data_IF_505203848438
#
_entry.id   IF_505203848438
#
_cell.length_a   1.000
_cell.length_b   1.000
_cell.length_c   1.000
_cell.angle_alpha   90.00
_cell.angle_beta   90.00
_cell.angle_gamma   90.00
#
_symmetry.space_group_name_H-M   'P 1'
#
loop_
_entity.id
_entity.type
_entity.pdbx_description
1 polymer ?
#
# COMPACT_ATOMS: atom_id res chain seq x y z
N UNK A 1 -23.05 2.07 66.17
CA UNK A 1 -22.04 2.11 65.24
C UNK A 1 -22.69 3.35 63.91
N UNK A 2 -21.48 4.22 64.25
CA UNK A 2 -21.09 4.98 63.03
C UNK A 2 -20.52 5.12 61.65
N UNK A 3 -20.71 5.33 61.01
CA UNK A 3 -20.32 4.75 59.42
C UNK A 3 -19.71 6.34 59.23
N UNK A 4 -18.10 6.38 58.80
CA UNK A 4 -17.64 7.25 58.76
C UNK A 4 -17.33 7.76 57.34
N UNK A 5 -18.57 8.69 57.26
CA UNK A 5 -18.44 8.90 55.55
C UNK A 5 -17.31 9.77 55.27
N UNK A 6 -16.39 9.40 54.68
CA UNK A 6 -15.41 10.51 54.01
C UNK A 6 -15.59 11.45 53.09
N UNK A 7 -14.95 12.48 53.78
CA UNK A 7 -15.74 13.95 53.43
C UNK A 7 -15.24 14.01 51.83
N UNK A 8 -16.51 14.07 50.83
CA UNK A 8 -16.54 13.94 49.48
C UNK A 8 -15.49 15.32 48.98
N UNK A 9 -15.00 16.41 49.50
CA UNK A 9 -14.06 17.58 49.27
C UNK A 9 -12.71 16.71 49.11
N UNK A 10 -12.43 15.90 50.00
CA UNK A 10 -10.88 15.04 50.25
C UNK A 10 -10.66 14.25 48.67
N UNK A 11 -11.89 13.84 48.41
CA UNK A 11 -11.67 12.80 46.88
C UNK A 11 -11.52 13.98 45.78
N UNK A 12 -12.27 14.97 46.00
CA UNK A 12 -11.90 15.74 44.53
C UNK A 12 -10.13 16.26 44.79
N UNK A 13 -10.12 16.78 45.85
CA UNK A 13 -8.85 17.52 45.99
C UNK A 13 -7.77 16.62 45.51
N UNK A 14 -7.94 14.89 45.65
CA UNK A 14 -6.77 13.94 45.66
C UNK A 14 -6.77 13.53 43.87
N UNK A 15 -7.97 13.29 43.91
CA UNK A 15 -8.09 13.42 42.02
C UNK A 15 -7.39 14.50 40.95
N UNK A 16 -7.59 15.42 41.51
CA UNK A 16 -6.92 16.58 40.87
C UNK A 16 -5.14 16.91 41.28
N UNK A 17 -5.24 16.81 42.38
CA UNK A 17 -3.66 16.42 42.56
C UNK A 17 -2.72 15.30 41.88
N UNK A 18 -3.33 14.45 41.59
CA UNK A 18 -2.83 12.81 41.26
C UNK A 18 -3.33 13.33 39.13
N UNK A 19 -4.39 13.90 39.09
CA UNK A 19 -4.12 14.29 37.57
C UNK A 19 -3.05 15.68 37.23
N UNK A 20 -2.70 16.63 38.50
CA UNK A 20 -1.56 17.06 38.00
C UNK A 20 -0.13 16.93 38.30
N UNK A 21 -0.27 15.66 39.08
CA UNK A 21 1.53 14.75 38.81
C UNK A 21 1.25 14.19 37.66
N UNK A 22 0.07 13.58 37.16
CA UNK A 22 -0.03 12.64 35.76
C UNK A 22 0.75 13.88 34.77
N UNK A 23 -0.13 14.99 34.49
CA UNK A 23 0.28 16.08 33.32
C UNK A 23 1.84 16.73 33.88
N UNK A 24 2.07 16.66 34.81
CA UNK A 24 3.71 17.05 34.76
C UNK A 24 4.65 16.42 34.97
N UNK A 25 4.43 14.68 34.91
CA UNK A 25 5.20 13.99 34.57
C UNK A 25 4.82 13.55 32.67
N UNK A 26 3.63 13.70 32.25
CA UNK A 26 3.43 13.72 31.11
C UNK A 26 4.10 14.89 30.15
N UNK A 27 4.22 16.25 30.60
CA UNK A 27 4.71 17.12 29.96
C UNK A 27 6.45 17.05 30.67
N UNK A 28 6.40 15.87 30.88
CA UNK A 28 8.39 15.77 30.85
C UNK A 28 8.77 14.77 29.66
N UNK A 29 7.53 14.42 28.55
CA UNK A 29 7.96 13.73 27.49
C UNK A 29 7.93 14.46 26.75
N UNK A 30 8.47 15.42 26.27
CA UNK A 30 8.17 16.33 24.72
C UNK A 30 8.88 15.19 23.94
N UNK A 31 7.93 14.98 22.60
CA UNK A 31 8.79 13.75 21.34
C UNK A 31 9.02 15.27 20.38
N UNK A 32 9.99 15.55 19.56
CA UNK A 32 10.11 16.26 18.46
C UNK A 32 10.43 14.97 17.16
N UNK A 33 9.71 15.43 15.59
CA UNK A 33 9.65 14.59 14.80
C UNK A 33 10.49 15.28 13.32
N UNK A 34 11.15 14.85 12.56
CA UNK A 34 11.89 16.01 11.91
C UNK A 34 11.73 14.69 10.90
N UNK A 35 11.62 15.26 9.44
CA UNK A 35 11.35 14.62 8.28
C UNK A 35 13.05 15.41 7.38
N UNK A 36 13.17 14.40 6.64
CA UNK A 36 14.66 15.18 5.83
C UNK A 36 13.92 14.24 4.36
N UNK A 37 14.39 15.47 3.88
CA UNK A 37 14.69 14.86 1.99
C UNK A 37 16.43 15.04 2.00
N UNK A 38 16.69 14.18 0.76
CA UNK A 38 17.83 14.78 0.18
C UNK A 38 17.56 14.24 -1.46
N UNK A 39 19.02 14.70 -2.33
CA UNK A 39 18.69 14.29 -3.54
C UNK A 39 19.68 12.99 -3.79
N UNK A 40 18.75 12.00 -4.69
CA UNK A 40 19.00 10.92 -4.62
C UNK A 40 19.05 10.40 -6.51
N UNK A 41 19.21 9.32 -6.64
CA UNK A 41 18.68 8.36 -7.92
C UNK A 41 18.23 7.48 -7.61
N UNK A 42 18.50 6.00 -8.74
CA UNK A 42 17.58 4.79 -8.33
C UNK A 42 19.02 4.28 -8.35
N UNK A 43 20.18 4.41 -8.62
CA UNK A 43 21.56 3.62 -8.11
C UNK A 43 21.77 3.61 -6.98
N UNK A 44 21.33 4.69 -6.38
CA UNK A 44 22.17 4.96 -4.98
C UNK A 44 20.99 4.72 -4.01
N UNK A 45 19.62 4.03 -4.70
CA UNK A 45 18.56 3.83 -4.03
C UNK A 45 18.52 2.15 -4.08
N UNK A 46 18.85 1.75 -4.73
CA UNK A 46 19.55 0.52 -5.44
C UNK A 46 20.73 -0.27 -4.17
N UNK A 47 22.08 0.61 -3.88
CA UNK A 47 22.86 0.56 -2.76
C UNK A 47 22.55 0.90 -1.40
N UNK A 48 21.12 1.79 -1.01
CA UNK A 48 20.45 1.48 0.17
C UNK A 48 19.55 0.33 0.50
N UNK A 49 19.19 -0.18 -1.04
CA UNK A 49 18.26 -1.34 -0.68
C UNK A 49 19.51 -2.85 -0.17
N UNK A 50 20.86 -2.78 -0.97
CA UNK A 50 21.67 -3.73 -0.81
C UNK A 50 22.21 -3.48 0.54
N UNK A 51 21.95 -1.99 1.01
CA UNK A 51 22.63 -2.24 2.24
C UNK A 51 22.11 -2.38 3.74
N UNK A 52 20.61 -2.50 3.34
CA UNK A 52 18.97 -2.63 4.17
C UNK A 52 19.15 -1.06 5.41
N UNK A 53 19.73 -0.08 4.53
CA UNK A 53 19.49 1.16 5.36
C UNK A 53 17.92 1.73 4.99
N UNK A 54 16.99 1.08 3.88
CA UNK A 54 15.73 1.77 3.15
C UNK A 54 14.63 1.64 4.96
N UNK A 55 13.61 1.70 5.46
CA UNK A 55 12.81 2.05 5.99
C UNK A 55 11.64 1.54 5.46
N UNK A 56 10.59 0.70 5.98
CA UNK A 56 8.66 0.81 5.94
C UNK A 56 8.34 2.49 5.72
N UNK A 57 7.84 2.83 4.60
CA UNK A 57 7.31 4.71 4.90
C UNK A 57 8.56 5.33 4.49
N UNK A 58 9.63 4.80 4.26
CA UNK A 58 10.49 5.63 3.02
C UNK A 58 9.85 6.18 1.85
N UNK A 59 10.09 7.56 1.06
CA UNK A 59 9.20 8.36 -0.01
C UNK A 59 10.76 8.25 -0.88
N UNK A 60 10.51 7.83 -2.21
CA UNK A 60 11.27 8.58 -3.06
C UNK A 60 10.36 8.92 -4.70
N UNK A 61 10.63 10.40 -4.58
CA UNK A 61 10.17 10.85 -5.58
C UNK A 61 10.83 10.98 -6.68
N UNK A 62 9.91 10.53 -7.94
CA UNK A 62 10.40 10.60 -8.91
C UNK A 62 9.67 10.90 -10.32
N UNK A 63 9.74 10.70 -11.71
CA UNK A 63 8.92 11.88 -12.58
C UNK A 63 9.13 10.33 -13.96
N UNK A 64 7.26 10.06 -14.11
CA UNK A 64 7.49 9.21 -15.28
C UNK A 64 8.26 10.05 -16.51
N UNK A 65 8.44 9.36 -17.91
CA UNK A 65 9.05 10.09 -18.81
C UNK A 65 7.76 10.97 -19.23
N UNK A 66 6.71 11.17 -19.20
CA UNK A 66 5.43 11.95 -19.38
C UNK A 66 5.74 12.98 -18.51
N UNK A 67 5.88 13.42 -17.34
CA UNK A 67 6.64 14.36 -16.82
C UNK A 67 5.62 13.94 -15.52
N UNK A 68 4.71 13.24 -15.42
CA UNK A 68 3.98 12.72 -13.77
C UNK A 68 4.90 12.37 -12.91
N UNK A 69 4.90 13.57 -11.98
CA UNK A 69 5.47 12.86 -10.65
C UNK A 69 4.98 11.70 -9.99
N UNK A 70 5.70 11.02 -9.44
CA UNK A 70 5.10 9.82 -8.34
C UNK A 70 6.19 9.78 -7.40
N UNK A 71 5.16 9.60 -6.20
CA UNK A 71 5.99 9.62 -5.17
C UNK A 71 5.90 8.26 -4.56
N UNK A 72 7.12 6.64 -4.81
CA UNK A 72 6.89 5.51 -4.27
C UNK A 72 7.39 5.30 -2.81
N UNK A 73 6.98 4.78 -2.17
CA UNK A 73 6.77 4.54 -0.80
C UNK A 73 7.27 3.06 -0.50
N UNK A 74 8.35 2.56 0.53
CA UNK A 74 8.76 1.24 0.19
C UNK A 74 7.38 1.06 1.89
N UNK A 75 7.13 -0.01 1.21
CA UNK A 75 5.55 -0.75 1.75
C UNK A 75 6.20 -2.20 2.47
N UNK A 76 6.91 -3.03 1.86
CA UNK A 76 7.80 -3.99 2.94
C UNK A 76 8.93 -3.97 2.65
N UNK A 77 9.63 -4.96 3.31
CA UNK A 77 11.23 -5.42 3.90
C UNK A 77 11.06 -6.50 4.04
N UNK A 78 11.70 -7.48 2.71
CA UNK A 78 12.00 -9.19 3.33
C UNK A 78 13.49 -9.35 3.11
N UNK A 79 13.98 -10.69 3.46
CA UNK A 79 15.41 -10.53 3.29
C UNK A 79 16.54 -10.79 1.84
N UNK A 80 15.11 -10.75 1.05
CA UNK A 80 15.65 -10.90 -0.37
C UNK A 80 15.45 -9.03 -0.84
N UNK A 81 14.21 -8.82 -0.74
CA UNK A 81 14.07 -7.34 -1.54
C UNK A 81 13.77 -6.09 -0.79
N UNK A 82 13.29 -5.60 -1.34
CA UNK A 82 12.51 -4.20 -1.07
C UNK A 82 11.80 -3.98 -1.96
N UNK A 83 10.09 -4.21 -1.18
CA UNK A 83 8.81 -3.83 -1.76
C UNK A 83 8.70 -2.30 -1.95
N UNK A 84 8.12 -1.89 -3.05
CA UNK A 84 7.33 -0.44 -3.18
C UNK A 84 5.99 -0.07 -3.97
N UNK A 85 5.45 0.55 -3.43
CA UNK A 85 3.92 0.92 -3.87
C UNK A 85 4.06 3.08 -3.97
N UNK A 86 3.51 2.69 -5.06
CA UNK A 86 3.27 4.13 -5.07
C UNK A 86 2.28 4.68 -4.25
N UNK A 87 2.33 5.81 -3.51
CA UNK A 87 1.22 7.18 -2.80
C UNK A 87 0.35 7.49 -4.00
N UNK A 88 0.86 8.33 -4.87
CA UNK A 88 0.12 8.58 -6.23
C UNK A 88 -0.26 7.23 -7.10
N UNK A 89 -1.44 7.84 -7.89
CA UNK A 89 -1.94 6.93 -8.83
C UNK A 89 -1.84 7.34 -10.22
N UNK A 90 -1.82 6.48 -11.32
CA UNK A 90 -1.22 6.71 -12.64
C UNK A 90 -2.20 7.58 -12.61
N UNK A 91 -2.14 8.52 -13.89
CA UNK A 91 -3.77 9.48 -14.47
C UNK A 91 -4.91 9.01 -14.93
N UNK A 92 -4.11 7.73 -15.52
CA UNK A 92 -5.39 7.01 -16.67
C UNK A 92 -6.75 5.98 -15.59
N UNK A 93 -7.92 5.91 -16.00
CA UNK A 93 -8.25 5.00 -15.61
C UNK A 93 -8.54 4.09 -16.37
N UNK A 94 -8.57 2.94 -15.78
CA UNK A 94 -7.96 1.28 -16.78
C UNK A 94 -9.21 0.32 -16.26
N UNK A 95 -10.14 -0.49 -17.39
CA UNK A 95 -10.99 -1.22 -16.98
C UNK A 95 -9.69 -2.27 -16.70
N UNK A 96 -10.61 -3.37 -15.92
CA UNK A 96 -9.87 -4.89 -15.73
C UNK A 96 -9.05 -5.64 -16.71
N UNK A 97 -10.73 -5.66 -17.37
CA UNK A 97 -10.57 -5.93 -19.06
C UNK A 97 -11.66 -5.31 -20.17
N UNK A 98 -11.21 -5.36 -21.69
CA UNK A 98 -12.21 -4.58 -22.13
C UNK A 98 -13.66 -5.28 -22.44
N UNK A 99 -13.60 -7.00 -22.06
CA UNK A 99 -14.96 -7.42 -22.57
C UNK A 99 -15.33 -7.06 -21.09
N UNK A 100 -14.88 -6.84 -19.85
CA UNK A 100 -15.70 -6.50 -18.70
C UNK A 100 -15.94 -8.30 -17.64
N UNK A 101 -15.15 -9.06 -18.42
CA UNK A 101 -14.77 -10.28 -16.89
C UNK A 101 -13.68 -10.28 -16.65
N UNK A 102 -13.26 -10.70 -15.69
CA UNK A 102 -12.17 -11.34 -14.89
C UNK A 102 -11.47 -12.90 -14.97
N UNK A 103 -11.94 -13.12 -15.97
CA UNK A 103 -11.95 -14.47 -16.63
C UNK A 103 -10.24 -14.25 -16.89
N UNK A 104 -9.23 -15.37 -16.40
CA UNK A 104 -7.78 -15.86 -16.91
C UNK A 104 -6.99 -14.94 -15.36
N UNK A 105 -7.86 -14.32 -14.56
CA UNK A 105 -7.35 -13.54 -13.10
C UNK A 105 -6.49 -12.45 -13.61
N UNK A 106 -5.74 -12.08 -13.19
CA UNK A 106 -4.76 -11.03 -13.49
C UNK A 106 -3.63 -11.27 -14.36
N UNK A 107 -3.21 -12.53 -14.35
CA UNK A 107 -2.04 -12.46 -15.48
C UNK A 107 -2.31 -12.27 -16.73
N UNK A 108 -3.74 -12.53 -17.09
CA UNK A 108 -4.48 -12.70 -18.31
C UNK A 108 -5.06 -11.69 -19.15
N UNK A 109 -5.08 -9.96 -17.83
CA UNK A 109 -5.68 -9.51 -17.67
C UNK A 109 -4.87 -8.32 -18.71
N UNK A 110 -5.76 -7.33 -18.69
CA UNK A 110 -5.56 -5.93 -19.88
C UNK A 110 -5.02 -4.56 -18.71
N UNK A 111 -5.25 -5.10 -17.60
CA UNK A 111 -4.74 -4.61 -16.94
C UNK A 111 -3.42 -4.58 -16.53
N UNK A 112 -3.22 -6.10 -16.58
CA UNK A 112 -1.84 -6.85 -16.47
C UNK A 112 -0.78 -5.96 -17.41
N UNK A 113 -1.01 -6.35 -18.45
CA UNK A 113 -0.65 -5.96 -19.83
C UNK A 113 -0.50 -4.56 -19.99
N UNK A 114 -1.41 -3.58 -19.55
CA UNK A 114 -0.92 -2.03 -19.45
C UNK A 114 0.00 -1.47 -18.26
N UNK A 115 0.08 -2.53 -17.34
CA UNK A 115 1.22 -1.82 -16.28
C UNK A 115 2.56 -2.75 -16.90
N UNK A 116 2.70 -3.91 -17.42
CA UNK A 116 4.01 -4.63 -18.12
C UNK A 116 4.72 -4.09 -19.04
N UNK A 117 3.61 -3.38 -20.14
CA UNK A 117 4.00 -3.18 -21.38
C UNK A 117 3.59 -1.32 -21.34
N UNK A 118 2.91 -0.81 -21.24
CA UNK A 118 2.14 0.78 -21.86
C UNK A 118 3.15 1.46 -20.34
N UNK A 119 2.74 1.31 -18.79
CA UNK A 119 3.22 1.97 -17.75
C UNK A 119 4.60 1.48 -18.02
N UNK A 120 5.38 0.57 -17.86
CA UNK A 120 6.46 0.13 -18.13
C UNK A 120 7.50 1.19 -19.47
N UNK A 121 6.94 1.29 -20.50
CA UNK A 121 7.89 1.77 -21.52
C UNK A 121 7.52 3.39 -21.27
N UNK A 122 6.92 4.19 -20.15
CA UNK A 122 6.94 5.17 -19.49
C UNK A 122 7.49 5.63 -18.17
N UNK A 123 8.48 4.47 -17.74
CA UNK A 123 9.15 4.39 -16.60
C UNK A 123 10.83 5.42 -16.92
N UNK A 124 11.25 6.10 -15.91
CA UNK A 124 12.64 6.45 -16.14
C UNK A 124 13.40 5.06 -16.59
N UNK A 125 14.66 5.26 -17.47
CA UNK A 125 15.62 3.81 -17.64
C UNK A 125 16.06 3.52 -16.34
N UNK A 126 17.13 4.83 -15.48
CA UNK A 126 17.36 4.43 -14.09
C UNK A 126 16.58 3.30 -13.28
N UNK A 127 15.04 3.78 -13.14
CA UNK A 127 14.25 2.77 -12.27
C UNK A 127 13.82 1.48 -12.86
N UNK A 128 14.06 1.19 -14.45
CA UNK A 128 13.90 0.12 -15.04
C UNK A 128 15.04 -1.13 -14.79
N UNK A 129 16.17 -0.16 -14.69
CA UNK A 129 17.44 -0.84 -14.46
C UNK A 129 17.60 -1.47 -12.95
N UNK A 130 16.66 -1.07 -11.80
CA UNK A 130 16.87 -1.40 -10.85
C UNK A 130 15.58 -2.38 -10.40
N UNK A 131 14.95 -2.48 -11.29
CA UNK A 131 12.75 -3.36 -11.11
C UNK A 131 14.04 -4.52 -11.08
N UNK A 132 13.32 -5.48 -10.25
CA UNK A 132 13.30 -7.45 -10.38
C UNK A 132 12.26 -7.56 -10.65
N UNK A 133 12.45 -8.66 -11.25
CA UNK A 133 11.25 -9.49 -11.14
C UNK A 133 10.68 -10.50 -9.91
N UNK A 134 9.42 -10.54 -10.26
CA UNK A 134 8.87 -11.00 -8.52
C UNK A 134 7.97 -11.69 -8.61
N UNK A 135 7.79 -13.03 -8.38
CA UNK A 135 6.91 -13.88 -8.34
C UNK A 135 5.66 -13.58 -7.59
N UNK A 136 3.97 -13.80 -8.70
CA UNK A 136 2.50 -13.65 -8.36
C UNK A 136 2.25 -14.77 -8.19
N UNK A 137 1.24 -15.16 -7.09
CA UNK A 137 0.12 -16.02 -7.11
C UNK A 137 -1.11 -15.66 -7.33
N UNK A 138 -1.84 -16.27 -8.14
CA UNK A 138 -3.21 -16.09 -8.19
C UNK A 138 -4.02 -17.36 -8.21
N UNK A 139 -5.07 -17.40 -7.71
CA UNK A 139 -6.35 -18.52 -7.64
C UNK A 139 -7.14 -18.26 -8.48
N UNK A 140 -7.68 -18.89 -9.42
CA UNK A 140 -8.55 -18.33 -10.44
C UNK A 140 -9.19 -19.95 -11.13
N UNK A 141 -10.72 -19.84 -10.72
CA UNK A 141 -11.56 -21.39 -10.46
C UNK A 141 -10.54 -22.21 -9.65
N UNK A 142 -10.62 -22.06 -8.86
CA UNK A 142 -9.74 -23.32 -8.13
C UNK A 142 -8.64 -23.55 -8.59
N UNK A 143 -7.86 -23.19 -9.46
CA UNK A 143 -6.31 -23.53 -10.24
C UNK A 143 -5.50 -22.64 -9.55
N UNK A 144 -4.38 -22.67 -8.72
CA UNK A 144 -3.62 -22.09 -8.49
C UNK A 144 -2.18 -22.13 -9.81
N UNK A 145 -1.97 -20.62 -9.79
CA UNK A 145 -0.96 -20.00 -11.12
C UNK A 145 0.02 -19.26 -10.22
N UNK A 146 1.33 -19.37 -10.65
CA UNK A 146 2.67 -18.66 -10.33
C UNK A 146 3.05 -17.88 -11.68
N UNK A 147 3.54 -17.33 -11.49
CA UNK A 147 4.08 -15.79 -13.17
C UNK A 147 5.18 -15.11 -12.11
N UNK A 148 5.73 -14.51 -13.27
CA UNK A 148 7.00 -13.48 -12.74
C UNK A 148 6.25 -12.53 -13.54
N UNK A 149 6.65 -11.21 -12.47
CA UNK A 149 6.14 -9.79 -13.28
C UNK A 149 6.61 -8.60 -12.74
N UNK A 150 7.36 -7.54 -13.32
CA UNK A 150 7.99 -6.32 -13.19
C UNK A 150 7.09 -4.97 -12.29
N UNK A 151 5.92 -4.94 -13.24
CA UNK A 151 5.25 -4.42 -12.04
C UNK A 151 3.50 -5.07 -11.90
N UNK A 152 3.45 -5.10 -10.24
CA UNK A 152 2.51 -5.58 -9.71
C UNK A 152 1.55 -4.80 -9.28
N UNK A 153 0.59 -5.35 -8.77
CA UNK A 153 -0.62 -4.34 -7.89
C UNK A 153 -0.48 -5.46 -6.41
N UNK A 154 -0.54 -4.88 -5.41
CA UNK A 154 -0.82 -5.90 -4.36
C UNK A 154 -1.90 -6.44 -4.51
N UNK A 155 -1.98 -7.64 -3.50
CA UNK A 155 -3.19 -8.65 -3.44
C UNK A 155 -3.92 -7.81 -2.23
N UNK A 156 -5.41 -8.65 -1.94
CA UNK A 156 -6.12 -8.25 -0.92
C UNK A 156 -5.62 -8.71 0.11
N UNK A 157 -4.65 -9.72 0.15
CA UNK A 157 -4.24 -10.24 1.52
C UNK A 157 -2.80 -9.47 2.04
N UNK A 158 -2.25 -9.00 0.86
CA UNK A 158 -1.04 -8.17 1.28
C UNK A 158 -1.54 -7.03 1.69
N UNK A 159 -2.56 -6.11 1.13
CA UNK A 159 -3.40 -4.51 1.86
C UNK A 159 -3.80 -5.08 3.22
N UNK A 160 -4.99 -5.87 3.28
CA UNK A 160 -5.56 -6.12 4.26
C UNK A 160 -5.28 -6.86 5.53
N UNK A 161 -3.89 -7.83 5.06
CA UNK A 161 -3.95 -9.17 6.27
C UNK A 161 -4.76 -10.54 6.75
N UNK A 162 -6.14 -9.83 5.46
CA UNK A 162 -6.90 -10.80 5.30
C UNK A 162 -7.59 -11.04 3.98
N UNK A 163 -8.70 -12.05 4.01
CA UNK A 163 -9.26 -12.21 2.26
C UNK A 163 -10.33 -12.16 2.71
N UNK A 164 -11.41 -11.47 2.30
CA UNK A 164 -13.04 -11.02 1.91
C UNK A 164 -13.91 -11.87 0.99
N UNK A 165 -12.77 -11.63 -0.21
CA UNK A 165 -13.37 -11.78 -1.61
C UNK A 165 -12.44 -12.74 -2.32
N UNK A 166 -10.96 -12.50 -2.14
CA UNK A 166 -10.50 -13.21 -2.97
C UNK A 166 -10.03 -14.97 -2.12
N UNK A 167 -9.71 -15.76 -3.43
CA UNK A 167 -9.48 -17.36 -2.93
C UNK A 167 -8.06 -17.09 -2.34
N UNK A 168 -7.13 -16.07 -2.77
CA UNK A 168 -6.04 -16.21 -2.11
C UNK A 168 -5.58 -15.84 -0.89
N UNK A 169 -4.65 -16.58 0.09
CA UNK A 169 -4.28 -16.12 1.50
C UNK A 169 -2.76 -16.63 1.36
N UNK A 170 -2.12 -16.00 0.44
CA UNK A 170 -0.74 -16.38 0.72
C UNK A 170 -0.11 -15.27 0.72
N UNK A 171 0.93 -15.43 1.70
CA UNK A 171 1.95 -14.12 1.81
C UNK A 171 1.99 -13.24 3.01
N UNK A 172 2.45 -12.13 3.75
CA UNK A 172 1.72 -11.15 4.84
C UNK A 172 1.49 -9.90 4.17
N UNK A 173 0.44 -9.01 4.99
CA UNK A 173 0.28 -7.65 4.71
C UNK A 173 1.64 -6.97 4.84
N UNK A 174 1.49 -6.30 4.23
CA UNK A 174 2.92 -5.24 3.96
C UNK A 174 2.79 -4.80 5.17
N UNK A 175 3.99 -4.27 5.78
CA UNK A 175 3.88 -3.50 7.39
C UNK A 175 3.61 -2.07 7.27
N UNK A 176 3.65 -1.69 5.73
CA UNK A 176 3.14 -0.32 5.41
C UNK A 176 1.54 -0.06 5.51
N UNK A 177 0.94 -1.10 5.41
CA UNK A 177 -0.64 -1.41 5.15
C UNK A 177 -1.18 -1.29 6.81
N UNK A 178 -0.11 -1.69 7.32
CA UNK A 178 -0.41 -2.18 9.03
C UNK A 178 -1.09 -0.23 9.18
N UNK A 179 -1.10 0.38 9.01
CA UNK A 179 -1.44 1.78 9.33
C UNK A 179 -2.58 2.12 7.91
N UNK A 180 -3.57 1.86 8.21
CA UNK A 180 -4.60 2.04 7.18
C UNK A 180 -4.88 3.13 6.48
N UNK A 181 -4.31 4.18 6.94
CA UNK A 181 -4.17 5.83 6.39
C UNK A 181 -3.04 5.26 4.88
N UNK A 182 -2.28 4.98 5.28
CA UNK A 182 -1.52 4.47 3.57
C UNK A 182 -2.70 3.98 2.72
N UNK A 183 -3.69 3.18 3.06
CA UNK A 183 -3.95 2.68 1.79
C UNK A 183 -5.22 3.03 1.18
N UNK A 184 -5.14 4.81 1.66
CA UNK A 184 -5.76 5.99 0.86
C UNK A 184 -4.91 6.34 -0.03
N UNK A 185 -5.52 6.37 -0.85
CA UNK A 185 -4.25 7.05 -2.12
C UNK A 185 -4.73 7.75 -3.18
N UNK A 186 -4.02 9.38 -3.84
CA UNK A 186 -5.01 10.32 -4.51
C UNK A 186 -4.49 10.04 -5.60
N UNK A 187 -5.33 10.77 -6.74
CA UNK A 187 -5.30 11.23 -7.87
C UNK A 187 -4.22 12.29 -8.20
N UNK A 188 -3.91 12.95 -8.93
CA UNK A 188 -3.23 14.30 -9.73
C UNK A 188 -4.33 15.01 -9.37
N UNK A 189 -6.00 15.47 -9.24
CA UNK A 189 -6.02 16.94 -8.72
C UNK A 189 -5.78 16.13 -7.10
N UNK A 190 -5.71 15.64 -6.16
CA UNK A 190 -5.63 15.45 -5.09
C UNK A 190 -6.67 14.79 -4.22
N UNK A 191 -7.41 14.20 -5.05
CA UNK A 191 -8.61 13.68 -4.73
C UNK A 191 -8.76 12.00 -4.08
N UNK A 192 -9.10 11.75 -3.30
CA UNK A 192 -9.16 10.17 -2.79
C UNK A 192 -9.87 9.42 -3.79
N UNK A 193 -9.40 8.35 -4.22
CA UNK A 193 -9.32 7.59 -5.21
C UNK A 193 -9.77 6.14 -5.34
N UNK A 194 -10.84 5.68 -5.91
CA UNK A 194 -10.54 3.96 -5.56
C UNK A 194 -9.56 3.47 -6.76
N UNK A 195 -8.96 2.31 -6.27
CA UNK A 195 -7.82 1.77 -7.24
C UNK A 195 -7.63 -0.03 -7.20
N UNK A 196 -7.55 -0.37 -8.40
CA UNK A 196 -7.67 -1.96 -8.64
C UNK A 196 -6.71 -2.67 -7.54
N UNK A 197 -6.76 -4.16 -7.40
CA UNK A 197 -5.84 -5.07 -6.41
C UNK A 197 -5.65 -6.08 -7.49
N UNK A 198 -4.53 -6.90 -7.47
CA UNK A 198 -3.97 -8.32 -8.07
C UNK A 198 -5.66 -9.24 -7.82
N UNK A 199 -6.10 -9.00 -6.60
CA UNK A 199 -6.93 -10.24 -6.74
C UNK A 199 -8.30 -10.23 -7.62
N UNK A 200 -9.37 -11.16 -7.93
CA UNK A 200 -10.21 -11.44 -8.56
C UNK A 200 -11.30 -11.87 -7.23
N UNK A 201 -12.41 -12.09 -7.36
CA UNK A 201 -13.46 -12.56 -6.47
C UNK A 201 -13.75 -13.98 -6.80
N UNK A 202 -13.52 -14.51 -5.60
CA UNK A 202 -13.92 -16.03 -5.82
C UNK A 202 -15.20 -15.85 -6.50
N UNK A 203 -15.42 -17.06 -7.52
CA UNK A 203 -16.68 -17.71 -7.76
C UNK A 203 -17.33 -16.57 -8.50
N UNK A 204 -16.34 -14.97 -8.72
CA UNK A 204 -17.29 -14.11 -9.49
C UNK A 204 -16.83 -14.04 -11.01
N UNK A 205 -16.95 -14.18 -12.26
CA UNK A 205 -15.82 -14.02 -13.60
C UNK A 205 -16.45 -12.47 -13.40
N UNK A 206 -16.80 -11.64 -13.44
CA UNK A 206 -17.35 -9.91 -13.53
C UNK A 206 -16.57 -9.21 -12.42
N UNK A 207 -16.10 -9.66 -11.25
CA UNK A 207 -15.38 -8.60 -10.04
C UNK A 207 -14.04 -8.80 -10.10
N UNK A 208 -13.41 -8.14 -9.57
CA UNK A 208 -11.96 -7.79 -8.99
C UNK A 208 -12.11 -6.86 -7.42
N UNK A 209 -11.06 -7.27 -6.88
CA UNK A 209 -10.85 -6.58 -5.67
C UNK A 209 -10.37 -4.90 -5.96
N UNK A 210 -10.37 -4.38 -5.06
CA UNK A 210 -10.27 -2.63 -5.22
C UNK A 210 -9.98 -2.19 -3.42
N UNK A 211 -9.79 -1.12 -3.39
CA UNK A 211 -9.41 -0.23 -2.35
C UNK A 211 -10.26 0.63 -2.79
N UNK A 212 -11.43 1.11 -2.08
CA UNK A 212 -12.21 2.12 -1.79
C UNK A 212 -11.48 3.75 -1.61
N UNK A 213 -12.14 4.66 -1.72
CA UNK A 213 -11.14 5.89 -1.68
C UNK A 213 -11.45 6.34 0.20
N UNK A 214 -11.85 5.42 0.86
CA UNK A 214 -11.59 5.86 2.02
C UNK A 214 -10.69 4.76 2.70
N UNK A 215 -10.23 3.61 2.16
CA UNK A 215 -9.11 3.24 2.47
C UNK A 215 -9.75 1.12 2.75
N UNK A 216 -10.78 1.05 2.48
CA UNK A 216 -11.50 0.05 2.99
C UNK A 216 -11.31 -1.28 1.21
N UNK A 217 -11.42 -2.38 1.94
CA UNK A 217 -11.87 -3.15 0.97
C UNK A 217 -12.77 -2.93 0.25
N UNK A 218 -13.02 -3.23 -1.06
CA UNK A 218 -14.25 -2.86 -2.10
C UNK A 218 -14.10 -3.93 -3.07
N UNK A 219 -15.12 -4.43 -4.37
CA UNK A 219 -15.22 -5.29 -5.12
C UNK A 219 -16.10 -4.82 -6.43
N UNK A 220 -15.60 -4.40 -7.04
CA UNK A 220 -15.87 -3.74 -8.62
C UNK A 220 -15.90 -4.65 -10.13
N UNK A 221 -17.20 -4.02 -10.67
CA UNK A 221 -17.41 -4.85 -12.07
C UNK A 221 -15.86 -4.61 -12.98
N UNK A 222 -15.79 -5.15 -13.48
CA UNK A 222 -14.09 -5.41 -14.15
C UNK A 222 -14.54 -4.64 -15.51
N UNK A 223 -15.58 -4.07 -15.43
CA UNK A 223 -16.16 -3.21 -16.87
C UNK A 223 -15.92 -1.92 -16.21
N UNK A 224 -15.84 -1.50 -14.96
CA UNK A 224 -15.43 0.03 -14.11
C UNK A 224 -13.93 0.20 -14.59
N UNK A 225 -14.21 1.57 -15.50
CA UNK A 225 -12.29 1.97 -15.15
C UNK A 225 -11.86 2.64 -13.68
N UNK A 226 -10.73 2.16 -13.05
CA UNK A 226 -10.40 2.59 -11.72
C UNK A 226 -9.08 3.21 -11.87
N UNK A 227 -8.53 3.98 -10.77
CA UNK A 227 -7.05 4.19 -11.25
C UNK A 227 -5.89 3.03 -10.51
N UNK A 228 -4.65 3.35 -10.82
CA UNK A 228 -3.71 2.29 -10.76
C UNK A 228 -2.73 2.41 -9.94
N UNK A 229 -2.17 2.36 -8.77
CA UNK A 229 -0.78 2.47 -8.25
C UNK A 229 -0.19 1.30 -8.90
N UNK A 230 1.41 2.42 -8.78
CA UNK A 230 2.37 1.06 -9.18
C UNK A 230 3.29 0.80 -8.24
N UNK A 231 3.43 -0.80 -8.68
CA UNK A 231 4.52 -1.46 -7.65
C UNK A 231 5.48 -2.57 -8.22
N UNK A 232 6.62 -2.48 -7.71
CA UNK A 232 7.90 -3.24 -8.12
C UNK A 232 8.61 -3.59 -6.88
N UNK A 233 9.52 -4.27 -6.99
CA UNK A 233 10.67 -4.62 -6.14
C UNK A 233 12.13 -4.55 -6.47
N UNK A 234 12.75 -4.40 -5.27
CA UNK A 234 14.49 -4.21 -5.70
C UNK A 234 14.98 -5.52 -4.66
N UNK A 235 16.14 -6.63 -5.20
CA UNK A 235 16.57 -6.75 -4.98
C UNK A 235 17.64 -6.55 -3.96
N UNK A 236 17.58 -7.17 -2.78
CA UNK A 236 19.12 -6.81 -1.87
C UNK A 236 20.37 -7.17 -2.56
#
# INVERSE_FOLDING_TARGET
>A
MREQRKPWKNYRRQQAANSLRKYKEDKKRMEITRKRTEETNWGQVKELVAAGSLKVGDEISDNLLTGQKMVYVVADITEEEVKFVSKDLLAERVVWNENGRSTGGFKESDLCRYLNEEVWAILPEELKAVISERECLQIVEGKEERFMLKLWLPSEFEVFGDSWDSEVEEGQQFELFKDPRNRVKFDQDGERATWWLLSVCAGYSTIACSVGSNGIAYSYSCSNALLVPVCFSIKK
#
